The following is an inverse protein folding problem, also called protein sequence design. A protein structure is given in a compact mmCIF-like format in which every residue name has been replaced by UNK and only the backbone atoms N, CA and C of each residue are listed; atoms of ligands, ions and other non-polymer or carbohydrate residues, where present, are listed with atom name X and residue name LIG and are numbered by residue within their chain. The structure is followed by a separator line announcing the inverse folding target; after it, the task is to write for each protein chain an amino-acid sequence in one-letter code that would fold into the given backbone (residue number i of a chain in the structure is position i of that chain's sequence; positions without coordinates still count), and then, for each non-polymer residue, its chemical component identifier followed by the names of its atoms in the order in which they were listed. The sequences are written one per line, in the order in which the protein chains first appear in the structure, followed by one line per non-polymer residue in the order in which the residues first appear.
data_IF_940311048291
#
_entry.id   IF_940311048291
#
_cell.length_a   1.000
_cell.length_b   1.000
_cell.length_c   1.000
_cell.angle_alpha   90.00
_cell.angle_beta   90.00
_cell.angle_gamma   90.00
#
_symmetry.space_group_name_H-M   'P 1'
#
loop_
_entity.id
_entity.type
_entity.pdbx_description
1 polymer ?
#
# COMPACT_ATOMS: atom_id res chain seq x y z
N UNK A 1 -22.09 18.72 32.50
CA UNK A 1 -22.24 18.39 31.33
C UNK A 1 -21.60 19.69 30.55
N UNK A 2 -22.17 20.57 30.34
CA UNK A 2 -21.46 22.14 29.69
C UNK A 2 -20.14 21.95 29.67
N UNK A 3 -19.47 22.31 31.14
CA UNK A 3 -18.47 22.30 31.67
C UNK A 3 -17.12 21.18 30.99
N UNK A 4 -17.88 20.05 31.55
CA UNK A 4 -17.50 18.71 31.01
C UNK A 4 -16.87 18.70 29.26
N UNK A 5 -18.18 19.33 28.60
CA UNK A 5 -18.31 19.06 27.32
C UNK A 5 -16.90 20.35 26.73
N UNK A 6 -16.55 21.54 27.81
CA UNK A 6 -15.44 22.13 27.07
C UNK A 6 -14.41 22.04 27.83
N UNK A 7 -14.05 21.09 29.10
CA UNK A 7 -12.54 20.14 28.99
C UNK A 7 -12.47 19.29 27.88
N UNK A 8 -13.68 18.52 27.59
CA UNK A 8 -12.79 17.67 26.28
C UNK A 8 -12.54 18.24 25.37
N UNK A 9 -13.25 19.65 25.06
CA UNK A 9 -12.72 20.10 23.94
C UNK A 9 -11.02 20.74 24.17
N UNK A 10 -10.47 20.73 25.22
CA UNK A 10 -9.02 20.93 25.87
C UNK A 10 -8.27 20.19 26.54
N UNK A 11 -8.56 19.20 26.57
CA UNK A 11 -7.90 18.14 27.12
C UNK A 11 -7.64 16.65 26.27
N UNK A 12 -6.37 16.17 25.87
CA UNK A 12 -5.86 15.04 25.06
C UNK A 12 -6.88 14.49 24.52
N UNK A 13 -7.47 14.56 23.66
CA UNK A 13 -8.25 13.91 22.92
C UNK A 13 -7.90 13.45 22.03
N UNK A 14 -8.10 12.20 21.84
CA UNK A 14 -7.18 10.94 20.46
C UNK A 14 -8.46 10.78 19.57
N UNK A 15 -7.93 11.25 17.89
CA UNK A 15 -8.86 11.05 17.54
C UNK A 15 -8.68 9.59 16.69
N UNK A 16 -10.12 9.44 16.48
CA UNK A 16 -10.90 7.87 15.86
C UNK A 16 -10.39 8.17 14.39
N UNK A 17 -9.78 7.18 13.84
CA UNK A 17 -9.63 7.52 12.68
C UNK A 17 -10.42 6.15 11.65
N UNK A 18 -11.60 7.07 11.32
CA UNK A 18 -12.68 5.84 10.54
C UNK A 18 -12.28 5.89 8.89
N UNK A 19 -11.38 5.82 7.97
CA UNK A 19 -10.80 5.69 7.18
C UNK A 19 -11.49 5.21 6.26
N UNK A 20 -12.39 5.56 5.55
CA UNK A 20 -13.44 5.04 4.50
C UNK A 20 -12.48 4.99 2.88
N UNK A 21 -11.90 3.68 2.96
CA UNK A 21 -11.53 3.02 2.23
C UNK A 21 -9.70 3.32 2.34
N UNK A 22 -8.83 2.76 1.08
CA UNK A 22 -7.80 3.72 0.69
C UNK A 22 -7.92 4.02 -0.59
N UNK A 23 -7.72 5.53 -0.45
CA UNK A 23 -7.96 6.42 -1.46
C UNK A 23 -7.43 6.26 -3.01
N UNK A 24 -7.78 7.11 -4.29
CA UNK A 24 -8.28 6.78 -5.47
C UNK A 24 -7.57 6.14 -5.76
N UNK A 25 -7.31 4.84 -6.27
CA UNK A 25 -6.82 4.03 -6.95
C UNK A 25 -7.03 4.58 -8.85
N UNK A 26 -5.77 5.09 -9.63
CA UNK A 26 -5.84 5.50 -10.82
C UNK A 26 -6.15 4.11 -11.60
N UNK A 27 -7.19 4.31 -12.51
CA UNK A 27 -7.87 3.43 -13.78
C UNK A 27 -7.13 2.08 -14.18
N UNK A 28 -5.74 1.83 -14.05
CA UNK A 28 -4.99 0.85 -14.07
C UNK A 28 -5.27 0.12 -13.10
N UNK A 29 -4.90 0.83 -11.69
CA UNK A 29 -4.81 0.46 -10.17
C UNK A 29 -6.34 -0.89 -9.93
N UNK A 30 -7.42 -0.20 -10.59
CA UNK A 30 -8.67 -0.74 -10.59
C UNK A 30 -9.01 -2.17 -11.12
N UNK A 31 -8.55 -1.79 -12.08
CA UNK A 31 -8.45 -3.32 -13.35
C UNK A 31 -7.20 -4.14 -12.48
N UNK A 32 -6.44 -4.13 -11.82
CA UNK A 32 -5.09 -4.66 -11.00
C UNK A 32 -6.64 -5.22 -9.37
N UNK A 33 -6.57 -4.44 -8.90
CA UNK A 33 -7.45 -4.58 -7.70
C UNK A 33 -8.88 -5.92 -8.12
N UNK A 34 -9.32 -5.23 -9.24
CA UNK A 34 -10.59 -6.49 -9.63
C UNK A 34 -9.88 -7.61 -10.00
N UNK A 35 -8.45 -7.77 -11.00
CA UNK A 35 -8.44 -9.26 -11.30
C UNK A 35 -7.83 -9.60 -9.93
N UNK A 36 -7.27 -9.34 -9.09
CA UNK A 36 -6.50 -9.60 -7.70
C UNK A 36 -7.75 -10.36 -6.85
N UNK A 37 -8.36 -9.64 -6.82
CA UNK A 37 -9.84 -9.77 -5.63
C UNK A 37 -10.74 -10.94 -6.18
N UNK A 38 -10.53 -11.16 -7.46
CA UNK A 38 -11.77 -12.03 -8.10
C UNK A 38 -11.35 -13.57 -7.87
N UNK A 39 -9.87 -13.50 -7.23
CA UNK A 39 -9.45 -14.56 -6.73
C UNK A 39 -9.34 -15.38 -5.48
N UNK A 40 -10.02 -14.31 -4.53
CA UNK A 40 -10.20 -14.30 -3.02
C UNK A 40 -8.94 -14.03 -2.30
N UNK A 41 -8.99 -14.64 -1.11
CA UNK A 41 -8.22 -13.91 0.42
C UNK A 41 -6.71 -14.45 0.12
N UNK A 42 -6.59 -15.52 -0.88
CA UNK A 42 -4.80 -15.58 -1.65
C UNK A 42 -4.83 -14.75 -1.78
N UNK A 43 -3.83 -13.82 -2.30
CA UNK A 43 -3.13 -12.55 -2.90
C UNK A 43 -2.11 -13.33 -3.50
N UNK A 44 -0.89 -14.43 -2.74
CA UNK A 44 0.04 -14.70 -4.03
C UNK A 44 -0.26 -15.55 -4.70
N UNK A 45 -1.74 -16.11 -4.70
CA UNK A 45 -2.54 -16.82 -5.76
C UNK A 45 -2.57 -16.20 -7.30
N UNK A 46 -3.50 -15.35 -6.40
CA UNK A 46 -3.84 -14.08 -7.41
C UNK A 46 -2.51 -13.79 -8.01
N UNK A 47 -1.62 -13.34 -7.90
CA UNK A 47 -0.28 -13.10 -8.54
C UNK A 47 -0.27 -13.69 -9.76
N UNK A 48 0.28 -15.10 -9.04
CA UNK A 48 0.58 -16.02 -10.21
C UNK A 48 -0.21 -16.43 -10.88
N UNK A 49 -2.16 -16.67 -10.82
CA UNK A 49 -3.11 -16.74 -12.17
C UNK A 49 -3.11 -15.13 -12.61
N UNK A 50 -2.62 -14.31 -12.20
CA UNK A 50 -2.55 -13.13 -13.03
C UNK A 50 -1.54 -13.19 -14.02
N UNK A 51 -0.13 -13.52 -13.87
CA UNK A 51 0.80 -13.43 -14.74
C UNK A 51 0.59 -15.03 -15.99
N UNK A 52 -0.08 -15.59 -15.09
CA UNK A 52 -0.77 -16.38 -15.84
C UNK A 52 -1.37 -16.70 -17.49
N UNK A 53 -2.64 -15.62 -17.09
CA UNK A 53 -4.01 -14.92 -18.24
C UNK A 53 -2.71 -13.92 -18.35
N UNK A 54 -2.38 -12.98 -18.20
CA UNK A 54 -1.19 -11.47 -18.86
C UNK A 54 -0.24 -12.62 -19.74
N UNK A 55 0.06 -13.53 -19.35
CA UNK A 55 1.22 -14.79 -20.18
C UNK A 55 0.45 -15.38 -21.50
N UNK A 56 -0.65 -15.55 -21.00
CA UNK A 56 -1.87 -16.48 -22.18
C UNK A 56 -2.21 -15.38 -23.21
N UNK A 57 -2.50 -13.89 -22.64
CA UNK A 57 -2.53 -12.62 -23.85
C UNK A 57 -1.84 -12.45 -24.58
N UNK A 58 -0.34 -12.23 -23.98
CA UNK A 58 0.48 -11.99 -24.95
C UNK A 58 1.60 -13.31 -25.29
N UNK A 59 0.79 -14.42 -25.05
CA UNK A 59 1.61 -15.29 -26.11
C UNK A 59 1.49 -15.46 -27.31
N UNK A 60 0.58 -15.00 -28.02
CA UNK A 60 0.79 -14.88 -29.46
C UNK A 60 1.45 -13.89 -30.12
N UNK A 61 1.88 -12.49 -29.44
CA UNK A 61 2.63 -11.51 -29.51
C UNK A 61 4.13 -12.22 -29.20
N UNK A 62 4.17 -12.95 -28.34
CA UNK A 62 5.71 -13.77 -27.60
C UNK A 62 6.19 -14.69 -28.86
N UNK A 63 5.14 -15.32 -29.43
CA UNK A 63 5.55 -16.51 -30.42
C UNK A 63 5.54 -15.59 -31.44
N UNK A 64 5.36 -14.78 -31.88
CA UNK A 64 5.46 -14.30 -33.52
C UNK A 64 6.83 -13.42 -33.27
N UNK A 65 7.10 -12.41 -32.32
CA UNK A 65 8.46 -12.03 -32.08
C UNK A 65 9.24 -13.01 -32.00
N UNK A 66 9.16 -14.08 -31.06
CA UNK A 66 9.99 -15.56 -31.26
C UNK A 66 10.70 -15.90 -32.34
N UNK A 67 9.20 -16.02 -33.28
CA UNK A 67 9.35 -16.72 -34.42
C UNK A 67 10.34 -15.62 -35.72
N UNK A 68 10.32 -14.42 -35.65
CA UNK A 68 10.83 -13.45 -36.25
C UNK A 68 12.23 -13.21 -36.15
N UNK A 69 12.60 -13.47 -35.09
CA UNK A 69 14.02 -13.37 -33.83
C UNK A 69 14.55 -14.54 -34.59
N UNK A 70 14.17 -16.28 -34.31
CA UNK A 70 14.72 -17.15 -34.83
C UNK A 70 15.10 -16.61 -36.94
N UNK A 71 13.54 -16.31 -37.06
CA UNK A 71 14.46 -16.40 -38.78
C UNK A 71 15.44 -15.43 -38.84
N UNK A 72 15.44 -14.29 -38.44
CA UNK A 72 16.41 -13.55 -38.36
C UNK A 72 17.82 -13.86 -38.15
N UNK A 73 18.07 -14.44 -37.14
CA UNK A 73 19.21 -15.24 -36.51
C UNK A 73 19.71 -16.43 -37.59
N UNK A 74 19.09 -16.97 -38.26
CA UNK A 74 19.51 -18.07 -39.09
C UNK A 74 19.68 -17.22 -40.94
N UNK A 75 19.51 -16.32 -40.90
CA UNK A 75 19.63 -15.63 -42.03
C UNK A 75 21.43 -14.83 -41.17
N UNK A 76 21.43 -14.32 -40.12
CA UNK A 76 22.56 -14.23 -39.77
C UNK A 76 24.11 -15.02 -40.00
N UNK A 77 23.57 -16.40 -39.42
CA UNK A 77 24.08 -17.35 -39.34
C UNK A 77 24.67 -17.74 -41.02
N UNK A 78 23.88 -17.92 -41.84
CA UNK A 78 24.23 -18.15 -43.16
C UNK A 78 24.82 -16.68 -43.54
N UNK A 79 24.99 -15.60 -42.94
CA UNK A 79 25.70 -14.73 -43.92
C UNK A 79 27.03 -14.54 -43.07
N UNK A 80 27.14 -15.00 -41.39
CA UNK A 80 28.46 -15.02 -41.05
C UNK A 80 29.95 -14.98 -42.01
N UNK A 81 30.18 -16.72 -42.50
CA UNK A 81 31.16 -17.01 -43.57
C UNK A 81 31.40 -15.53 -44.64
N UNK A 82 30.33 -14.95 -45.20
CA UNK A 82 30.56 -13.93 -46.36
C UNK A 82 30.84 -12.59 -45.07
N UNK A 83 30.75 -12.59 -43.99
CA UNK A 83 30.96 -11.13 -43.21
C UNK A 83 32.27 -11.44 -43.03
N UNK A 84 32.84 -12.76 -42.64
CA UNK A 84 34.37 -12.83 -41.99
C UNK A 84 35.39 -13.17 -43.21
N UNK A 85 34.68 -13.14 -44.93
CA UNK A 85 35.83 -13.39 -46.25
C UNK A 85 35.65 -11.51 -46.45
N UNK A 86 34.33 -10.36 -45.94
CA UNK A 86 34.48 -8.73 -46.36
C UNK A 86 35.29 -8.26 -44.79
N UNK A 87 35.20 -8.98 -43.77
CA UNK A 87 36.10 -8.78 -42.60
C UNK A 87 37.52 -8.92 -43.06
N UNK A 88 38.18 -9.77 -43.45
CA UNK A 88 39.46 -10.26 -43.96
C UNK A 88 39.81 -9.25 -45.68
N UNK A 89 38.96 -8.89 -46.37
CA UNK A 89 39.43 -7.76 -47.33
C UNK A 89 39.34 -6.85 -47.06
N UNK A 90 38.78 -6.03 -46.08
CA UNK A 90 38.88 -4.65 -46.02
C UNK A 90 39.26 -4.32 -44.43
N UNK A 91 40.07 -5.19 -44.16
CA UNK A 91 41.00 -4.84 -42.32
C UNK A 91 41.51 -3.60 -42.43
N UNK A 92 41.67 -2.77 -43.46
CA UNK A 92 42.53 -1.43 -43.02
C UNK A 92 41.43 -0.18 -43.53
N UNK A 93 40.10 -0.75 -43.77
CA UNK A 93 38.83 0.56 -44.36
C UNK A 93 38.00 0.16 -43.76
N UNK A 94 37.65 0.78 -42.25
CA UNK A 94 36.39 0.64 -41.90
C UNK A 94 35.29 1.12 -42.41
N UNK A 95 35.17 2.25 -42.93
CA UNK A 95 34.40 2.79 -43.48
C UNK A 95 33.84 2.12 -44.78
N UNK A 96 34.49 1.25 -45.64
CA UNK A 96 34.42 0.73 -46.92
C UNK A 96 33.55 -0.53 -46.26
N UNK A 97 33.95 -1.24 -44.69
CA UNK A 97 33.93 -2.50 -44.50
C UNK A 97 32.25 -2.05 -44.22
N UNK A 98 32.12 -1.18 -43.27
CA UNK A 98 30.82 -0.48 -42.81
C UNK A 98 29.17 -0.40 -44.18
N UNK A 99 29.73 0.33 -45.15
CA UNK A 99 29.07 0.47 -46.49
C UNK A 99 28.51 -1.11 -47.04
N UNK A 100 29.53 -1.66 -47.23
CA UNK A 100 29.55 -2.97 -48.04
C UNK A 100 28.79 -4.01 -47.43
N UNK A 101 29.09 -4.43 -45.32
CA UNK A 101 27.95 -5.05 -44.49
C UNK A 101 26.98 -4.43 -44.89
N UNK A 102 26.27 -3.37 -44.69
CA UNK A 102 25.18 -3.04 -44.99
C UNK A 102 24.37 -3.19 -45.88
N UNK A 103 25.12 -3.05 -47.30
CA UNK A 103 24.71 -3.39 -48.79
C UNK A 103 24.47 -5.47 -48.04
N UNK A 104 25.56 -6.01 -47.96
CA UNK A 104 25.48 -7.28 -48.04
C UNK A 104 23.60 -7.83 -46.81
N UNK A 105 23.65 -7.01 -46.07
CA UNK A 105 22.58 -7.18 -45.13
C UNK A 105 21.16 -6.58 -45.75
N UNK A 106 20.86 -5.61 -46.74
CA UNK A 106 20.25 -5.15 -47.10
C UNK A 106 19.80 -6.26 -49.11
N UNK A 107 21.00 -7.00 -49.59
CA UNK A 107 20.96 -8.32 -50.25
C UNK A 107 20.03 -9.22 -49.88
N UNK A 108 20.60 -10.04 -48.46
CA UNK A 108 19.54 -10.75 -47.89
C UNK A 108 18.57 -10.69 -47.06
N UNK A 109 18.17 -9.57 -47.51
CA UNK A 109 16.89 -9.20 -46.20
C UNK A 109 16.69 -9.70 -44.82
N UNK A 110 18.10 -8.86 -44.45
CA UNK A 110 18.16 -9.03 -43.07
C UNK A 110 17.76 -7.73 -42.46
N UNK A 111 16.66 -7.29 -41.23
CA UNK A 111 16.26 -6.61 -41.07
C UNK A 111 16.76 -6.24 -39.50
N UNK A 112 17.66 -5.39 -39.24
CA UNK A 112 18.23 -4.53 -38.13
C UNK A 112 17.59 -4.57 -37.26
N UNK A 113 16.18 -3.20 -37.39
CA UNK A 113 14.96 -2.83 -36.72
C UNK A 113 13.98 -3.55 -36.42
N UNK A 114 13.51 -4.77 -37.55
CA UNK A 114 12.60 -5.46 -37.09
C UNK A 114 12.80 -6.42 -36.13
N UNK A 115 14.14 -6.79 -35.78
CA UNK A 115 14.71 -7.41 -34.19
C UNK A 115 14.11 -6.81 -33.34
N UNK A 116 14.53 -5.09 -32.85
CA UNK A 116 14.68 -4.80 -31.88
C UNK A 116 13.11 -3.99 -31.33
N UNK A 117 11.98 -4.47 -32.20
CA UNK A 117 10.40 -3.51 -32.00
C UNK A 117 9.84 -4.36 -31.46
N UNK A 118 10.22 -6.05 -31.31
CA UNK A 118 9.30 -6.77 -30.41
C UNK A 118 10.00 -6.43 -28.85
N UNK A 119 11.20 -6.01 -28.87
CA UNK A 119 11.52 -5.76 -27.07
C UNK A 119 11.21 -4.36 -26.69
N UNK A 120 10.88 -3.29 -27.64
CA UNK A 120 10.46 -2.44 -27.26
C UNK A 120 9.08 -2.32 -26.61
N UNK A 121 8.19 -3.55 -27.31
CA UNK A 121 6.69 -3.49 -26.88
C UNK A 121 7.06 -4.22 -25.55
N UNK A 122 7.33 -5.30 -25.63
CA UNK A 122 7.91 -6.13 -24.64
C UNK A 122 8.32 -5.03 -22.79
N UNK A 123 9.11 -4.29 -23.48
CA UNK A 123 9.89 -3.11 -22.31
C UNK A 123 8.24 -2.64 -21.95
N UNK A 124 7.79 -1.91 -22.54
CA UNK A 124 6.61 -0.80 -22.66
C UNK A 124 5.62 -1.38 -21.61
N UNK A 125 4.95 -2.75 -21.83
CA UNK A 125 4.43 -3.74 -21.36
C UNK A 125 4.78 -3.73 -19.82
N UNK A 126 5.80 -4.05 -20.07
CA UNK A 126 6.98 -4.21 -18.57
C UNK A 126 6.34 -3.16 -17.76
N UNK A 127 7.00 -1.85 -17.91
CA UNK A 127 6.47 -0.53 -16.98
C UNK A 127 5.25 -0.73 -16.94
N UNK A 128 4.50 -0.57 -17.87
CA UNK A 128 2.69 -0.79 -17.01
C UNK A 128 2.49 -1.42 -16.20
N UNK A 129 3.03 -2.96 -16.19
CA UNK A 129 2.68 -3.81 -15.63
C UNK A 129 3.34 -3.48 -13.85
N UNK A 130 4.25 -3.42 -14.14
CA UNK A 130 5.12 -2.57 -12.60
C UNK A 130 4.61 -1.02 -12.44
N UNK A 131 4.04 -0.45 -12.95
CA UNK A 131 3.46 1.07 -12.22
C UNK A 131 2.14 0.09 -11.77
N UNK A 132 1.59 -0.56 -12.37
CA UNK A 132 0.47 -0.94 -11.86
C UNK A 132 0.08 -1.99 -10.99
N UNK A 133 1.06 -2.75 -10.42
CA UNK A 133 1.63 -3.39 -8.86
C UNK A 133 2.37 -2.56 -8.15
N UNK A 134 2.98 -1.92 -8.65
CA UNK A 134 3.95 -0.54 -7.52
C UNK A 134 2.48 0.45 -6.68
N UNK A 135 1.33 0.47 -7.54
CA UNK A 135 0.19 1.40 -7.08
C UNK A 135 -0.59 -0.04 -6.17
N UNK A 136 -0.90 -0.72 -6.35
CA UNK A 136 -1.82 -1.26 -6.06
C UNK A 136 -0.61 -2.04 -4.62
N UNK A 137 0.26 -2.15 -4.80
CA UNK A 137 1.30 -2.89 -3.09
C UNK A 137 0.97 -1.78 -2.26
N UNK A 138 0.91 -0.41 -2.32
CA UNK A 138 0.83 0.78 -1.67
C UNK A 138 -0.64 0.94 -1.01
N UNK A 139 -1.46 0.64 -1.98
CA UNK A 139 -2.91 0.50 -1.79
C UNK A 139 -3.47 -0.48 -0.88
N UNK A 140 -2.71 -1.57 -0.65
CA UNK A 140 -3.23 -2.96 -0.06
C UNK A 140 -2.37 -2.67 1.05
N UNK A 141 -0.86 -1.97 1.16
CA UNK A 141 -0.30 -1.60 2.80
C UNK A 141 -1.27 -0.78 3.71
N UNK A 142 -1.67 0.38 2.64
CA UNK A 142 -2.20 1.32 3.40
C UNK A 142 -3.66 1.00 3.84
N UNK A 143 -4.63 -0.03 3.38
CA UNK A 143 -5.45 -0.61 3.06
C UNK A 143 -5.42 -1.49 4.84
N UNK A 144 -4.88 -2.62 4.70
CA UNK A 144 -4.57 -3.47 5.79
C UNK A 144 -3.99 -2.61 7.27
N UNK A 145 -3.33 -1.07 6.97
CA UNK A 145 -3.44 -0.21 8.20
C UNK A 145 -4.93 0.19 8.24
N UNK A 146 -5.25 0.70 7.50
CA UNK A 146 -6.96 1.06 7.43
C UNK A 146 -7.78 0.70 8.54
N UNK A 147 -7.53 -0.82 7.91
CA UNK A 147 -8.30 -1.79 8.50
C UNK A 147 -7.61 -1.82 10.16
N UNK A 148 -6.66 -2.25 10.55
CA UNK A 148 -6.20 -1.90 11.98
C UNK A 148 -6.42 -0.70 12.67
N UNK A 149 -6.56 0.12 12.22
CA UNK A 149 -7.10 1.53 12.40
C UNK A 149 -8.36 1.45 12.72
N UNK A 150 -9.07 0.82 11.65
CA UNK A 150 -10.77 0.84 12.12
C UNK A 150 -10.86 -0.19 13.76
N UNK A 151 -10.35 -1.26 13.21
CA UNK A 151 -9.93 -2.32 14.39
C UNK A 151 -9.86 -1.69 15.80
N UNK A 152 -8.74 -0.70 16.09
CA UNK A 152 -8.37 -0.25 17.09
C UNK A 152 -9.32 0.95 17.71
N UNK A 153 -10.19 1.62 16.90
CA UNK A 153 -10.96 2.46 16.55
C UNK A 153 -12.31 1.86 17.34
N UNK A 154 -12.71 0.56 16.75
CA UNK A 154 -13.93 0.07 17.17
C UNK A 154 -14.23 -0.62 18.63
N UNK A 155 -12.42 -1.07 18.93
CA UNK A 155 -12.52 -1.84 20.05
C UNK A 155 -12.79 -0.72 21.21
N UNK A 156 -12.36 0.58 20.82
CA UNK A 156 -11.94 1.93 21.81
C UNK A 156 -13.85 2.23 21.93
N UNK A 157 -14.22 2.37 20.73
CA UNK A 157 -16.13 2.63 21.08
C UNK A 157 -16.97 1.56 21.44
N UNK A 158 -16.62 0.17 21.35
CA UNK A 158 -16.96 -0.50 22.38
C UNK A 158 -16.73 -0.46 24.03
N UNK A 159 -16.47 0.68 24.27
CA UNK A 159 -16.18 1.12 25.73
C UNK A 159 -16.94 2.16 26.11
N UNK A 160 -17.88 2.78 24.62
CA UNK A 160 -18.14 3.96 24.67
C UNK A 160 -19.83 3.62 24.73
N UNK A 161 -21.10 4.76 25.18
CA UNK A 161 -22.67 4.25 25.14
C UNK A 161 -22.76 4.09 24.06
N UNK A 162 -24.20 3.65 23.43
CA UNK A 162 -24.76 3.33 22.23
C UNK A 162 -25.33 4.15 21.63
N UNK A 163 -25.44 5.57 22.66
CA UNK A 163 -26.90 6.32 22.58
C UNK A 163 -25.84 7.51 22.52
N UNK A 164 -26.28 8.77 21.87
CA UNK A 164 -25.82 9.96 21.83
C UNK A 164 -26.22 10.88 21.58
N UNK A 165 -25.74 12.07 22.52
CA UNK A 165 -26.89 13.36 22.18
C UNK A 165 -26.46 14.16 21.56
N UNK A 166 -27.12 14.57 20.06
CA UNK A 166 -27.10 15.58 19.32
C UNK A 166 -27.69 17.27 19.48
N UNK A 167 -26.41 17.71 19.29
CA UNK A 167 -26.41 19.32 18.89
C UNK A 167 -25.76 20.22 18.16
N UNK A 168 -26.24 20.93 17.50
CA UNK A 168 -26.33 21.75 16.32
C UNK A 168 -26.07 23.10 16.43
N UNK A 169 -24.39 23.70 16.22
CA UNK A 169 -24.68 25.15 16.32
C UNK A 169 -25.09 25.94 15.49
N UNK A 170 -25.22 27.40 15.92
CA UNK A 170 -26.24 28.49 14.96
C UNK A 170 -25.04 28.67 13.95
N UNK A 171 -25.30 29.42 12.60
CA UNK A 171 -24.57 29.58 11.33
C UNK A 171 -23.71 31.06 12.02
N UNK A 172 -22.13 30.01 12.02
CA UNK A 172 -20.84 31.58 12.67
C UNK A 172 -20.31 31.49 11.70
N UNK A 173 -19.30 32.79 11.26
CA UNK A 173 -18.58 33.16 10.36
C UNK A 173 -17.36 32.48 10.58
N UNK A 174 -16.34 31.47 9.59
CA UNK A 174 -15.71 30.77 9.49
C UNK A 174 -14.19 31.42 9.58
N UNK A 175 -13.51 31.33 10.83
CA UNK A 175 -12.34 32.69 11.24
C UNK A 175 -11.32 31.40 11.15
N UNK A 176 -10.43 31.34 10.90
CA UNK A 176 -9.01 30.29 10.88
C UNK A 176 -7.77 31.32 11.23
N UNK A 177 -7.35 31.52 12.44
CA UNK A 177 -5.87 32.02 12.85
C UNK A 177 -6.57 34.23 12.83
N UNK A 178 -7.81 34.13 13.24
CA UNK A 178 -7.97 35.83 13.12
C UNK A 178 -8.24 35.72 12.05
N UNK A 179 -8.44 34.97 11.03
CA UNK A 179 -9.12 36.06 9.53
C UNK A 179 -10.59 35.28 8.96
N UNK A 180 -11.49 35.73 8.75
CA UNK A 180 -12.84 35.51 7.96
C UNK A 180 -11.80 34.82 6.17
N UNK A 181 -12.41 33.15 6.60
CA UNK A 181 -11.94 32.61 5.13
C UNK A 181 -13.13 33.05 4.24
N UNK A 182 -12.69 33.30 3.01
CA UNK A 182 -13.26 33.65 1.57
C UNK A 182 -13.28 32.15 0.98
N UNK A 183 -14.92 32.16 0.20
CA UNK A 183 -14.14 31.07 -1.48
C UNK A 183 -12.98 31.83 -2.42
N UNK A 184 -13.18 30.84 -3.20
CA UNK A 184 -12.62 31.59 -4.63
C UNK A 184 -12.92 32.56 -5.79
N UNK A 185 -14.18 33.18 -4.74
CA UNK A 185 -14.40 34.67 -5.74
C UNK A 185 -14.76 35.36 -4.63
N UNK A 186 -14.08 35.19 -3.20
CA UNK A 186 -14.03 36.07 -2.53
C UNK A 186 -14.91 36.33 -1.21
N UNK A 187 -16.31 35.24 -1.55
CA UNK A 187 -17.27 35.71 -0.54
C UNK A 187 -16.82 35.10 0.69
N UNK A 188 -17.42 35.63 1.98
CA UNK A 188 -17.04 35.39 3.41
C UNK A 188 -17.89 33.90 3.35
N UNK A 189 -17.07 33.01 4.09
CA UNK A 189 -17.78 31.44 4.16
C UNK A 189 -17.71 31.98 6.11
N UNK A 190 -19.15 31.03 6.17
CA UNK A 190 -19.51 30.59 7.16
C UNK A 190 -19.39 28.73 7.36
N UNK A 191 -19.78 28.86 9.05
CA UNK A 191 -19.48 27.21 9.63
C UNK A 191 -20.93 27.01 9.79
N UNK A 192 -20.98 25.69 10.16
CA UNK A 192 -22.18 25.32 10.76
C UNK A 192 -21.43 23.78 11.45
N UNK A 193 -21.68 23.94 12.67
CA UNK A 193 -20.74 22.50 13.72
C UNK A 193 -22.53 21.57 13.96
N UNK A 194 -22.35 20.22 13.44
CA UNK A 194 -23.05 18.99 14.53
C UNK A 194 -21.73 18.59 15.07
N UNK A 195 -22.16 18.31 16.56
CA UNK A 195 -21.52 17.64 17.16
C UNK A 195 -22.78 16.24 18.18
N UNK A 196 -21.87 15.00 17.40
CA UNK A 196 -22.88 14.06 18.46
C UNK A 196 -22.30 13.96 19.83
N UNK A 197 -22.38 13.92 21.26
CA UNK A 197 -21.39 13.37 22.11
C UNK A 197 -22.32 12.26 22.98
N UNK A 198 -21.27 10.88 23.25
CA UNK A 198 -21.75 9.34 23.37
C UNK A 198 -21.10 9.92 24.87
N UNK A 199 -22.14 9.91 25.96
CA UNK A 199 -21.44 10.10 27.40
C UNK A 199 -21.89 9.34 28.00
N UNK A 200 -21.70 8.37 29.04
CA UNK A 200 -22.50 7.66 30.03
C UNK A 200 -21.47 7.72 31.60
N UNK A 201 -22.00 7.76 32.62
CA UNK A 201 -21.22 8.39 33.87
C UNK A 201 -20.74 6.66 34.07
N UNK A 202 -20.84 5.68 33.57
CA UNK A 202 -20.20 4.44 33.68
C UNK A 202 -19.89 3.63 32.79
N UNK A 203 -19.52 4.15 31.70
CA UNK A 203 -18.65 3.92 29.90
C UNK A 203 -17.39 4.34 30.60
N UNK A 204 -16.43 3.56 29.75
CA UNK A 204 -15.06 3.61 30.19
C UNK A 204 -14.62 5.10 29.21
N UNK A 205 -15.61 5.13 28.15
CA UNK A 205 -14.98 6.38 26.97
C UNK A 205 -16.12 6.81 27.10
N UNK A 206 -16.07 7.93 26.69
CA UNK A 206 -16.71 9.13 26.07
C UNK A 206 -16.12 9.18 24.33
N UNK A 207 -16.93 9.64 23.64
CA UNK A 207 -16.22 10.01 22.05
C UNK A 207 -17.74 10.85 22.15
N UNK A 208 -17.18 11.74 20.99
CA UNK A 208 -17.71 13.04 20.07
C UNK A 208 -17.25 13.16 18.75
N UNK A 209 -18.66 12.75 17.76
CA UNK A 209 -18.79 13.10 16.49
C UNK A 209 -18.73 14.38 15.91
N UNK A 210 -17.59 14.86 15.33
CA UNK A 210 -17.81 15.98 14.58
C UNK A 210 -17.88 16.60 12.95
N UNK A 211 -18.93 17.32 12.82
CA UNK A 211 -19.22 17.49 11.41
C UNK A 211 -19.10 19.08 11.22
N UNK A 212 -18.43 19.38 9.99
CA UNK A 212 -18.06 20.70 9.88
C UNK A 212 -18.77 21.33 8.54
N UNK A 213 -19.79 22.04 8.20
CA UNK A 213 -20.74 22.34 6.85
C UNK A 213 -20.30 23.75 6.93
N UNK A 214 -19.25 23.91 5.68
CA UNK A 214 -19.17 25.50 5.39
C UNK A 214 -19.64 26.29 3.94
N UNK A 215 -20.07 27.09 4.31
CA UNK A 215 -21.47 27.58 3.29
C UNK A 215 -20.93 29.58 2.76
N UNK A 216 -21.28 29.77 1.93
CA UNK A 216 -21.35 31.46 1.72
C UNK A 216 -22.55 32.13 2.02
N UNK A 217 -23.79 31.37 2.42
CA UNK A 217 -25.04 31.39 2.97
C UNK A 217 -25.34 31.81 4.38
N UNK A 218 -24.93 32.79 4.83
CA UNK A 218 -25.42 33.31 6.44
C UNK A 218 -26.59 32.99 7.02
N UNK A 219 -27.63 33.02 5.89
CA UNK A 219 -29.22 32.37 6.71
C UNK A 219 -29.46 31.40 6.25
N UNK A 220 -28.90 30.24 6.13
CA UNK A 220 -28.71 28.79 5.26
C UNK A 220 -29.56 27.99 6.75
N UNK A 221 -31.03 27.26 5.89
CA UNK A 221 -31.64 26.72 6.88
C UNK A 221 -30.73 25.57 7.59
N UNK A 222 -30.46 25.15 8.77
CA UNK A 222 -29.54 24.25 9.34
C UNK A 222 -30.18 22.98 8.97
N UNK A 223 -31.23 22.76 9.24
CA UNK A 223 -32.20 21.68 8.80
C UNK A 223 -32.45 20.90 7.52
N UNK A 224 -32.00 21.89 6.57
CA UNK A 224 -31.69 21.32 4.95
C UNK A 224 -29.89 21.22 5.01
N UNK A 225 -29.40 20.85 6.00
CA UNK A 225 -27.75 20.45 5.20
C UNK A 225 -27.95 18.84 5.27
N UNK A 226 -27.53 18.34 4.23
CA UNK A 226 -27.46 16.97 4.06
C UNK A 226 -25.99 16.61 5.13
N UNK A 227 -26.18 16.47 6.27
CA UNK A 227 -24.88 15.75 7.21
C UNK A 227 -24.28 14.79 6.69
N UNK A 228 -25.29 13.58 5.93
CA UNK A 228 -24.89 12.40 5.21
C UNK A 228 -23.70 12.37 4.17
N UNK A 229 -23.24 13.79 3.78
CA UNK A 229 -22.25 13.58 2.79
C UNK A 229 -21.30 14.55 3.31
N UNK A 230 -21.00 15.36 4.91
CA UNK A 230 -19.66 16.01 5.53
C UNK A 230 -19.16 14.87 6.53
N UNK A 231 -18.12 15.35 6.17
CA UNK A 231 -16.98 14.34 7.11
C UNK A 231 -17.10 14.19 8.14
N UNK A 232 -17.01 13.55 9.06
CA UNK A 232 -16.68 12.92 10.61
C UNK A 232 -15.58 13.42 11.11
N UNK A 233 -15.54 14.10 11.98
CA UNK A 233 -14.30 13.78 12.95
C UNK A 233 -14.34 13.01 14.02
N UNK A 234 -13.97 12.15 14.86
CA UNK A 234 -14.46 11.31 15.26
C UNK A 234 -12.74 11.50 16.70
N UNK A 235 -13.37 12.10 18.07
CA UNK A 235 -12.63 12.20 18.74
C UNK A 235 -12.97 11.46 20.32
N UNK A 236 -12.33 11.13 21.06
CA UNK A 236 -12.25 10.14 22.53
C UNK A 236 -11.93 10.61 23.41
N UNK A 237 -12.34 10.62 25.14
CA UNK A 237 -12.00 11.19 25.93
C UNK A 237 -12.24 9.87 26.99
N UNK A 238 -10.98 9.11 27.67
CA UNK A 238 -10.73 8.20 28.76
C UNK A 238 -11.53 8.80 30.03
N UNK A 239 -12.56 8.06 30.78
CA UNK A 239 -13.38 8.70 31.83
C UNK A 239 -12.36 7.32 33.08
N UNK A 240 -11.24 8.20 33.49
CA UNK A 240 -10.42 7.14 34.54
C UNK A 240 -11.14 7.41 35.73
N UNK A 241 -12.14 7.67 36.15
CA UNK A 241 -13.04 7.43 37.65
C UNK A 241 -13.78 6.04 37.15
N UNK A 242 -14.56 5.86 35.76
CA UNK A 242 -15.45 4.91 35.24
C UNK A 242 -14.37 3.70 35.85
N UNK A 243 -13.17 3.67 34.34
CA UNK A 243 -12.35 2.64 34.54
C UNK A 243 -11.58 2.05 35.72
N UNK A 244 -11.55 3.01 36.57
CA UNK A 244 -10.92 2.31 38.09
C UNK A 244 -12.02 1.86 38.93
N UNK A 245 -12.95 2.38 38.91
CA UNK A 245 -14.21 2.04 40.06
C UNK A 245 -14.93 0.70 39.05
N UNK A 246 -14.32 0.39 38.30
CA UNK A 246 -15.15 -1.09 37.66
C UNK A 246 -15.37 -2.35 38.67
N UNK A 247 -16.45 -2.36 38.52
CA UNK A 247 -16.74 -4.08 38.87
C UNK A 247 -16.21 -4.88 38.62
N UNK A 248 -15.47 -5.31 37.29
CA UNK A 248 -15.36 -6.19 36.80
C UNK A 248 -13.87 -6.93 37.40
N UNK A 249 -13.91 -7.81 38.01
CA UNK A 249 -12.03 -8.43 38.07
C UNK A 249 -11.22 -8.52 37.28
N UNK A 250 -11.71 -8.81 35.61
CA UNK A 250 -10.66 -8.76 34.53
C UNK A 250 -9.89 -7.60 34.86
N UNK A 251 -10.74 -6.29 35.11
CA UNK A 251 -10.69 -5.00 34.55
C UNK A 251 -9.58 -4.59 35.57
N UNK A 252 -10.05 -4.56 36.74
CA UNK A 252 -9.08 -4.65 38.24
C UNK A 252 -8.01 -5.35 38.00
N UNK A 253 -7.95 -6.30 37.28
CA UNK A 253 -6.64 -7.34 37.68
C UNK A 253 -5.62 -6.70 36.72
N UNK A 254 -6.32 -6.55 35.06
CA UNK A 254 -5.71 -5.53 34.34
C UNK A 254 -4.71 -4.26 34.86
N UNK A 255 -5.84 -3.54 35.30
CA UNK A 255 -5.25 -2.21 35.74
C UNK A 255 -4.12 -2.21 36.38
N UNK A 256 -4.40 -3.07 37.69
CA UNK A 256 -3.11 -3.61 39.02
C UNK A 256 -1.52 -4.12 37.64
N UNK A 257 -1.96 -5.04 36.91
CA UNK A 257 -0.45 -5.63 36.35
C UNK A 257 0.11 -4.39 35.18
N UNK A 258 -0.73 -3.10 35.14
CA UNK A 258 -0.09 -2.09 34.37
C UNK A 258 0.40 -1.34 35.53
N UNK A 259 -0.14 -1.16 36.52
CA UNK A 259 0.36 -0.37 37.58
C UNK A 259 1.38 -1.24 38.26
N UNK A 260 1.86 -2.82 37.97
CA UNK A 260 3.14 -3.28 38.69
C UNK A 260 4.10 -3.17 37.90
N UNK A 261 3.66 -3.22 36.24
CA UNK A 261 4.64 -3.24 35.21
C UNK A 261 5.61 -1.87 35.21
N UNK A 262 4.68 -0.95 35.71
CA UNK A 262 5.39 0.50 35.64
C UNK A 262 6.06 1.08 36.94
N UNK A 263 6.03 0.27 38.56
CA UNK A 263 6.27 0.26 39.03
C UNK A 263 7.78 0.57 40.06
N UNK A 264 8.75 0.13 39.18
CA UNK A 264 9.95 0.54 38.82
C UNK A 264 10.37 2.11 38.64
N UNK A 265 9.77 2.57 37.17
CA UNK A 265 9.62 4.02 36.94
C UNK A 265 10.16 4.79 37.86
N UNK A 266 10.88 5.88 37.56
CA UNK A 266 11.25 7.49 38.07
C UNK A 266 10.41 7.76 38.50
N UNK A 267 9.13 7.98 37.27
CA UNK A 267 7.72 8.70 38.10
C UNK A 267 6.76 7.54 38.00
N UNK A 268 5.95 7.26 39.05
CA UNK A 268 4.90 6.57 39.09
C UNK A 268 3.89 6.86 38.50
N UNK A 269 3.56 6.47 37.16
CA UNK A 269 2.04 6.64 36.59
C UNK A 269 0.84 6.76 37.49
N UNK A 270 0.38 8.43 36.64
CA UNK A 270 -0.51 8.60 37.57
C UNK A 270 -2.38 7.95 36.83
N UNK A 271 -3.16 7.68 38.01
CA UNK A 271 -4.12 7.27 37.71
C UNK A 271 -5.12 7.07 36.27
N UNK A 272 -4.76 8.60 35.90
CA UNK A 272 -5.07 8.73 33.99
C UNK A 272 -4.04 8.00 33.76
N UNK A 273 -3.03 7.79 33.70
CA UNK A 273 -2.43 7.22 32.66
C UNK A 273 -2.23 5.93 32.93
N UNK A 274 -3.15 5.16 33.49
CA UNK A 274 -3.16 3.94 33.52
C UNK A 274 -4.52 3.33 33.06
N UNK A 275 -5.00 4.23 33.47
CA UNK A 275 -6.78 4.24 32.48
C UNK A 275 -6.92 4.21 31.54
N UNK A 276 -5.90 5.57 30.63
CA UNK A 276 -5.44 5.55 29.39
C UNK A 276 -4.79 3.92 28.65
N UNK A 277 -3.97 3.87 29.78
CA UNK A 277 -3.03 2.35 29.28
C UNK A 277 -3.98 1.34 28.31
N UNK A 278 -5.04 1.07 30.11
CA UNK A 278 -5.82 -0.48 30.13
C UNK A 278 -6.17 0.04 28.43
N UNK A 279 -6.89 1.37 28.25
CA UNK A 279 -8.13 1.29 26.98
C UNK A 279 -7.20 1.01 25.94
N UNK A 280 -6.17 1.83 25.77
CA UNK A 280 -4.90 1.84 24.56
C UNK A 280 -5.06 0.56 24.50
N UNK A 281 -4.46 -0.44 25.47
CA UNK A 281 -4.21 -1.95 25.44
C UNK A 281 -5.81 -2.64 24.38
N UNK A 282 -6.54 -2.67 24.45
CA UNK A 282 -7.90 -2.98 24.02
C UNK A 282 -7.95 -2.95 22.74
N UNK A 283 -7.53 -1.47 22.16
CA UNK A 283 -7.46 -1.07 20.83
C UNK A 283 -5.74 -1.67 19.83
N UNK A 284 -5.42 -1.41 21.04
CA UNK A 284 -3.61 -2.04 20.07
C UNK A 284 -4.17 -3.80 19.64
N UNK A 285 -4.54 -4.39 20.73
CA UNK A 285 -4.83 -5.94 20.97
C UNK A 285 -5.88 -6.09 19.66
N UNK A 286 -7.16 -5.30 19.37
CA UNK A 286 -8.07 -5.20 18.44
C UNK A 286 -7.15 -5.40 16.83
N UNK A 287 -5.96 -4.39 16.91
CA UNK A 287 -5.31 -4.26 15.53
C UNK A 287 -4.48 -5.03 15.41
N UNK A 288 -3.99 -5.50 16.36
CA UNK A 288 -2.71 -6.85 16.13
C UNK A 288 -3.85 -8.06 15.73
N UNK A 289 -4.57 -8.46 16.24
CA UNK A 289 -5.59 -9.15 16.12
C UNK A 289 -5.79 -8.93 14.41
N UNK A 290 -6.77 -8.06 14.08
CA UNK A 290 -6.66 -8.08 12.65
C UNK A 290 -5.61 -7.70 11.88
N UNK A 291 -4.21 -7.59 12.16
CA UNK A 291 -3.40 -7.41 11.16
C UNK A 291 -2.84 -9.23 10.79
N UNK A 292 -2.94 -9.70 12.05
CA UNK A 292 -2.67 -11.17 11.74
C UNK A 292 -3.72 -11.95 10.61
N UNK A 293 -4.97 -12.03 11.01
CA UNK A 293 -5.82 -12.40 9.95
C UNK A 293 -5.88 -11.78 8.89
N UNK A 294 -5.31 -10.45 8.55
CA UNK A 294 -5.27 -9.48 7.29
C UNK A 294 -4.33 -9.69 6.50
N UNK A 295 -2.91 -9.94 7.19
CA UNK A 295 -1.57 -9.90 6.66
C UNK A 295 -1.07 -11.07 5.23
N UNK A 296 -0.93 -10.66 4.59
CA UNK A 296 -0.72 -11.39 2.77
C UNK A 296 0.77 -11.68 2.65
N UNK A 297 1.11 -12.71 3.52
CA UNK A 297 2.18 -13.50 3.49
C UNK A 297 2.18 -14.79 2.41
N UNK A 298 3.52 -15.33 1.64
CA UNK A 298 3.30 -16.54 0.44
C UNK A 298 4.41 -17.27 1.25
N UNK A 299 4.59 -18.50 1.74
CA UNK A 299 5.57 -19.35 1.61
C UNK A 299 6.75 -18.56 2.91
N UNK A 300 7.56 -18.58 2.45
CA UNK A 300 8.50 -17.66 3.61
C UNK A 300 8.49 -16.08 3.55
N UNK A 301 7.95 -15.40 2.60
CA UNK A 301 7.70 -14.04 2.62
C UNK A 301 6.74 -13.59 3.26
N UNK A 302 6.53 -12.77 4.35
CA UNK A 302 5.70 -12.27 5.47
C UNK A 302 4.75 -11.47 4.65
N UNK A 303 5.44 -10.65 4.21
CA UNK A 303 4.29 -9.43 3.16
C UNK A 303 4.86 -9.80 1.96
N UNK A 304 4.17 -9.67 0.98
CA UNK A 304 4.61 -10.30 -0.98
C UNK A 304 4.66 -8.69 -0.97
N UNK A 305 4.16 -7.99 -0.61
CA UNK A 305 3.88 -6.23 -0.88
C UNK A 305 5.83 -5.36 -1.22
N UNK A 306 6.58 -6.39 0.39
CA UNK A 306 7.80 -5.87 -0.13
C UNK A 306 8.79 -6.18 -0.52
N UNK A 307 9.86 -6.43 -0.82
CA UNK A 307 10.87 -7.28 -1.41
C UNK A 307 11.42 -8.33 -0.76
N UNK A 308 11.65 -9.59 -1.16
CA UNK A 308 12.33 -10.11 -0.26
C UNK A 308 13.43 -10.84 0.37
N UNK A 309 13.69 -9.60 1.06
CA UNK A 309 15.38 -9.24 1.62
C UNK A 309 15.25 -9.48 3.28
N UNK A 310 16.59 -9.06 3.87
CA UNK A 310 16.35 -9.31 5.44
C UNK A 310 16.57 -8.14 5.74
N UNK A 311 16.49 -7.10 5.49
CA UNK A 311 16.77 -6.01 6.30
C UNK A 311 15.28 -5.09 5.53
N UNK A 312 14.17 -5.09 5.17
CA UNK A 312 12.86 -5.12 5.21
C UNK A 312 12.17 -5.57 5.95
N UNK A 313 11.02 -4.99 6.50
CA UNK A 313 10.08 -5.38 7.66
C UNK A 313 8.79 -5.50 7.06
N UNK A 314 8.18 -6.59 7.40
CA UNK A 314 6.83 -7.18 7.36
C UNK A 314 5.75 -5.64 7.22
N UNK A 315 5.94 -4.97 8.54
CA UNK A 315 5.33 -4.16 9.27
C UNK A 315 6.70 -2.53 9.23
N UNK A 316 6.31 -1.83 7.94
CA UNK A 316 7.43 -0.76 7.85
C UNK A 316 7.51 0.41 9.04
N UNK A 317 8.56 1.70 8.94
CA UNK A 317 8.14 2.26 9.75
C UNK A 317 7.52 3.51 9.06
N UNK A 318 7.02 4.55 10.13
CA UNK A 318 6.21 5.18 9.63
C UNK A 318 6.76 6.23 8.28
N UNK A 319 7.87 6.20 8.22
CA UNK A 319 8.69 7.89 7.30
C UNK A 319 7.95 6.49 6.06
N UNK A 320 8.78 5.36 5.93
CA UNK A 320 7.90 4.46 4.93
C UNK A 320 6.89 4.02 4.44
N UNK A 321 5.70 4.26 5.05
CA UNK A 321 4.42 4.18 5.03
C UNK A 321 3.85 5.23 4.92
N UNK A 322 4.59 6.43 5.36
CA UNK A 322 3.71 7.82 5.17
C UNK A 322 4.07 8.03 3.82
N UNK A 323 5.29 7.71 2.97
CA UNK A 323 5.06 8.41 1.36
C UNK A 323 4.33 6.95 0.42
N UNK A 324 3.70 6.33 1.17
CA UNK A 324 2.89 5.09 0.60
C UNK A 324 1.16 5.81 0.81
N UNK A 325 1.06 6.34 1.80
CA UNK A 325 -0.20 6.53 1.89
C UNK A 325 -0.50 7.88 1.59
N UNK A 326 0.57 9.02 1.24
CA UNK A 326 0.40 10.49 0.67
C UNK A 326 0.18 9.87 -0.49
N UNK A 327 0.38 9.09 -1.77
CA UNK A 327 0.11 8.38 -2.84
C UNK A 327 -1.02 8.24 -3.09
N UNK A 328 -2.18 7.53 -2.31
CA UNK A 328 -3.59 7.31 -1.89
C UNK A 328 -4.46 8.24 -1.30
N UNK A 329 -3.78 9.49 -0.69
CA UNK A 329 -4.18 10.47 -0.61
C UNK A 329 -5.20 9.79 1.34
N UNK A 330 -4.08 9.61 1.63
CA UNK A 330 -4.33 9.42 3.04
C UNK A 330 -3.13 10.01 4.03
N UNK A 331 -4.03 10.55 5.38
CA UNK A 331 -3.51 11.62 5.55
C UNK A 331 -3.27 10.44 7.17
N UNK A 332 -2.03 10.90 7.65
CA UNK A 332 -2.21 9.58 8.82
C UNK A 332 -1.07 10.47 9.60
N UNK A 333 -1.29 10.66 11.20
CA UNK A 333 -0.10 11.19 12.28
C UNK A 333 1.02 10.25 12.54
N UNK A 334 2.05 10.40 13.10
CA UNK A 334 3.03 9.43 13.16
C UNK A 334 2.39 9.16 14.57
N UNK A 335 2.39 9.73 15.19
CA UNK A 335 1.75 9.07 16.47
C UNK A 335 0.74 7.86 17.08
N UNK A 336 -0.09 8.91 15.88
CA UNK A 336 -1.33 7.39 15.96
C UNK A 336 -0.83 6.12 15.02
N UNK A 337 -0.08 6.41 14.05
CA UNK A 337 0.74 5.30 13.29
C UNK A 337 1.55 4.33 14.34
N UNK A 338 1.82 4.79 15.44
CA UNK A 338 2.92 4.03 16.17
C UNK A 338 2.08 3.13 17.39
N UNK A 339 0.83 4.26 17.41
CA UNK A 339 0.06 3.31 18.88
C UNK A 339 -0.29 2.53 18.37
N UNK A 340 -1.20 2.29 17.14
CA UNK A 340 -1.84 1.15 16.32
C UNK A 340 -1.27 0.31 15.89
N UNK A 341 0.19 0.26 15.80
CA UNK A 341 1.35 -0.87 15.73
C UNK A 341 2.66 -1.09 16.71
N UNK A 342 1.86 -0.37 17.69
CA UNK A 342 2.81 -0.81 18.86
C UNK A 342 2.79 -2.33 19.48
N UNK A 343 1.56 -2.95 19.24
CA UNK A 343 1.82 -4.40 19.26
C UNK A 343 2.65 -5.41 18.40
N UNK A 344 2.83 -4.96 16.93
CA UNK A 344 3.36 -5.70 16.37
C UNK A 344 5.34 -5.11 16.21
N UNK A 345 5.58 -4.71 16.93
CA UNK A 345 7.02 -4.61 17.21
C UNK A 345 8.00 -5.88 16.35
N UNK A 346 7.37 -7.19 16.78
CA UNK A 346 8.21 -8.28 16.25
C UNK A 346 8.40 -7.98 14.64
N UNK A 347 7.34 -7.65 14.23
CA UNK A 347 6.90 -7.37 12.76
C UNK A 347 7.13 -6.22 12.66
N UNK A 348 7.73 -5.38 12.96
CA UNK A 348 8.62 -4.72 12.65
C UNK A 348 10.53 -4.29 12.71
N UNK A 349 10.45 -5.74 13.35
CA UNK A 349 11.96 -6.22 13.38
C UNK A 349 12.34 -7.41 12.90
N UNK A 350 11.34 -7.79 12.65
CA UNK A 350 11.71 -9.29 11.47
C UNK A 350 12.10 -9.48 10.13
N UNK A 351 12.53 -10.00 9.74
CA UNK A 351 13.06 -10.01 8.32
C UNK A 351 11.76 -10.27 7.68
N UNK A 352 11.13 -9.36 6.36
CA UNK A 352 10.56 -10.11 5.21
C UNK A 352 10.58 -10.91 4.40
N UNK A 353 12.03 -11.41 4.35
CA UNK A 353 11.95 -12.85 3.67
C UNK A 353 13.94 -12.82 3.43
N UNK A 354 14.39 -13.63 2.84
CA UNK A 354 15.63 -14.44 3.02
C UNK A 354 16.43 -14.23 1.38
N UNK A 355 16.14 -13.74 0.39
CA UNK A 355 16.83 -13.41 -0.67
C UNK A 355 16.62 -15.08 -1.75
N UNK A 356 15.12 -15.68 -1.27
CA UNK A 356 15.33 -16.80 -1.81
C UNK A 356 14.97 -16.70 -3.27
N UNK A 357 13.82 -15.65 -3.80
CA UNK A 357 13.36 -15.23 -4.79
C UNK A 357 14.38 -15.09 -5.82
N UNK A 358 15.09 -14.10 -5.28
CA UNK A 358 16.64 -13.55 -5.88
C UNK A 358 17.39 -14.98 -6.30
N UNK A 359 17.64 -15.70 -5.72
CA UNK A 359 18.04 -17.17 -5.88
C UNK A 359 17.36 -18.18 -6.69
N UNK A 360 16.31 -17.87 -6.21
CA UNK A 360 15.28 -18.59 -7.65
C UNK A 360 15.96 -18.62 -9.26
N UNK A 361 15.16 -16.93 -9.00
CA UNK A 361 15.43 -16.17 -10.30
C UNK A 361 17.23 -16.96 -10.48
N UNK A 362 18.13 -16.44 -10.25
CA UNK A 362 19.22 -16.62 -10.71
C UNK A 362 19.32 -17.92 -11.37
N UNK A 363 19.12 -18.96 -9.76
CA UNK A 363 19.12 -20.81 -10.90
C UNK A 363 18.24 -20.51 -11.94
N UNK A 364 17.16 -20.30 -12.03
CA UNK A 364 16.11 -20.40 -13.34
C UNK A 364 16.91 -19.57 -14.69
N UNK A 365 17.49 -18.70 -14.55
CA UNK A 365 18.12 -17.88 -15.64
C UNK A 365 19.27 -19.09 -15.94
N UNK A 366 20.15 -19.08 -14.96
CA UNK A 366 21.03 -19.96 -15.47
C UNK A 366 20.73 -21.46 -15.96
N UNK A 367 19.57 -22.25 -15.66
CA UNK A 367 19.17 -22.82 -16.37
C UNK A 367 18.72 -22.92 -17.50
N UNK A 368 17.66 -21.62 -17.94
CA UNK A 368 17.98 -21.64 -18.92
C UNK A 368 18.74 -21.36 -20.23
N UNK A 369 19.75 -20.48 -19.40
CA UNK A 369 20.94 -20.44 -20.70
C UNK A 369 21.40 -21.88 -21.01
N UNK A 370 21.27 -22.78 -19.82
CA UNK A 370 22.65 -24.26 -19.69
C UNK A 370 21.34 -24.79 -20.73
N UNK A 371 19.95 -24.98 -20.52
CA UNK A 371 18.70 -25.52 -21.72
C UNK A 371 19.16 -25.04 -23.11
N UNK A 372 19.59 -23.88 -22.99
CA UNK A 372 19.31 -22.91 -24.61
C UNK A 372 20.71 -23.42 -24.90
N UNK A 373 22.31 -23.63 -24.43
CA UNK A 373 23.39 -23.80 -24.94
C UNK A 373 23.02 -25.28 -25.25
N UNK A 374 22.63 -26.46 -24.41
CA UNK A 374 22.59 -27.78 -24.94
C UNK A 374 21.93 -27.77 -26.45
N UNK A 375 20.62 -26.85 -26.53
CA UNK A 375 19.88 -27.00 -27.68
C UNK A 375 21.32 -26.51 -28.63
N UNK A 376 21.85 -25.46 -28.81
CA UNK A 376 22.55 -25.05 -29.80
C UNK A 376 23.60 -25.86 -29.89
N UNK A 377 24.16 -26.78 -29.36
CA UNK A 377 25.07 -27.63 -29.77
C UNK A 377 24.57 -28.84 -30.43
N UNK A 378 23.55 -29.22 -29.88
CA UNK A 378 22.58 -30.45 -30.96
C UNK A 378 22.37 -29.73 -32.38
N UNK A 379 21.83 -28.56 -32.27
CA UNK A 379 21.79 -28.04 -33.79
C UNK A 379 22.98 -28.09 -34.66
N UNK A 380 24.35 -27.77 -34.01
CA UNK A 380 25.49 -27.58 -34.43
C UNK A 380 25.67 -28.96 -35.23
N UNK A 381 25.79 -29.72 -34.45
CA UNK A 381 26.18 -31.48 -34.61
C UNK A 381 25.28 -32.01 -35.69
N UNK A 382 24.23 -31.88 -35.75
CA UNK A 382 23.12 -32.38 -36.85
C UNK A 382 23.18 -31.17 -38.19
N UNK A 383 23.94 -29.92 -38.35
CA UNK A 383 24.11 -29.45 -39.61
C UNK A 383 25.49 -29.55 -39.91
N UNK A 384 26.59 -30.24 -39.07
CA UNK A 384 27.51 -30.93 -39.54
C UNK A 384 27.77 -32.38 -40.05
N UNK A 385 26.47 -32.93 -39.65
CA UNK A 385 25.99 -34.24 -40.27
C UNK A 385 25.88 -34.70 -41.59
N UNK A 386 24.83 -33.57 -41.76
CA UNK A 386 24.11 -33.58 -43.35
C UNK A 386 24.79 -32.75 -44.29
N UNK A 387 26.60 -32.34 -44.39
CA UNK A 387 27.37 -31.24 -45.01
C UNK A 387 28.16 -32.19 -45.70
N UNK A 388 28.43 -33.28 -45.73
CA UNK A 388 29.48 -34.46 -46.07
C UNK A 388 28.23 -35.26 -47.60
#
# INVERSE_FOLDING_TARGET
MLEILSSMVTSNSIELFFIEGAGGLNWIGQIVRWIIELFGSYVGLGIIVFTLVLKLITLPLDVYSKSKMRKNSLKMEKMRPQLEKLQKQYQNDQQAYNMKMMELYKKNGYSMFGACLPMIVTLVIFFFVLGAFTSYSQYSNVRVYNGMANAYSEAIVAFAPDEGTESVSDVTPYVLDGVQQTDEEGNPLYRVTKTVTYFDEQSFVAYTDLQNFYTTDANIDVSSIDWSAVEVTSSYYIQTQAVLSSSDENVQAAIQAIRDAHAEDDTPWTDDMVAEEYVKQAGREAAESYYDQNKQGFLWVKNIWLPDVSYNHPVQGYDDFRSSASRVNVEITSDFYEEVTANLSYEKGAANGYYVLIVISIGTMFLSQFIVAKSNKAQNELQTADGR
#
